data_IF_214455138858
#
_entry.id   IF_214455138858
#
_cell.length_a   1.000
_cell.length_b   1.000
_cell.length_c   1.000
_cell.angle_alpha   90.00
_cell.angle_beta   90.00
_cell.angle_gamma   90.00
#
_symmetry.space_group_name_H-M   'P 1'
#
loop_
_entity.id
_entity.type
_entity.pdbx_description
1 polymer ?
#
# COMPACT_ATOMS: atom_id res chain seq x y z
N UNK A 1 -24.92 -13.90 -14.31
CA UNK A 1 -24.34 -13.41 -13.93
C UNK A 1 -23.08 -13.20 -13.02
N UNK A 2 -21.93 -13.10 -14.34
CA UNK A 2 -20.60 -13.93 -13.56
C UNK A 2 -20.13 -13.02 -12.76
N UNK A 3 -19.70 -14.22 -11.74
CA UNK A 3 -18.36 -14.01 -10.25
C UNK A 3 -17.56 -12.71 -10.50
N UNK A 4 -17.22 -11.57 -10.28
CA UNK A 4 -16.03 -10.91 -10.21
C UNK A 4 -14.69 -11.33 -10.09
N UNK A 5 -14.58 -12.11 -9.08
CA UNK A 5 -13.50 -12.85 -9.05
C UNK A 5 -13.07 -13.62 -9.77
N UNK A 6 -13.55 -14.50 -11.39
CA UNK A 6 -12.89 -15.62 -12.12
C UNK A 6 -12.18 -14.86 -13.31
N UNK A 7 -12.60 -13.39 -13.58
CA UNK A 7 -11.54 -12.85 -14.63
C UNK A 7 -10.48 -12.12 -14.11
N UNK A 8 -9.69 -12.26 -12.91
CA UNK A 8 -8.55 -11.46 -12.06
C UNK A 8 -7.54 -12.71 -12.49
N UNK A 9 -6.70 -12.04 -13.01
CA UNK A 9 -5.32 -12.79 -12.99
C UNK A 9 -4.32 -12.22 -11.95
N UNK A 10 -3.75 -12.65 -10.77
CA UNK A 10 -3.00 -12.37 -9.91
C UNK A 10 -1.33 -12.35 -10.70
N UNK A 11 -0.56 -11.41 -10.48
CA UNK A 11 0.54 -11.03 -10.78
C UNK A 11 1.09 -11.41 -8.56
N UNK A 12 1.99 -12.30 -8.64
CA UNK A 12 3.30 -12.23 -7.48
C UNK A 12 3.72 -10.97 -7.36
N UNK A 13 3.76 -10.43 -6.25
CA UNK A 13 4.23 -8.86 -5.80
C UNK A 13 4.96 -9.03 -4.30
N UNK A 14 6.15 -8.41 -4.20
CA UNK A 14 7.36 -8.74 -3.32
C UNK A 14 7.67 -7.56 -2.88
N UNK A 15 7.76 -6.91 -1.48
CA UNK A 15 8.74 -6.21 -0.95
C UNK A 15 10.47 -6.87 -1.12
N UNK A 16 11.30 -5.79 -0.79
CA UNK A 16 12.61 -5.89 -1.03
C UNK A 16 13.13 -7.37 -0.34
N UNK A 17 12.49 -7.54 1.48
CA UNK A 17 12.59 -8.00 1.74
C UNK A 17 12.67 -9.71 1.62
N UNK A 18 11.65 -9.81 0.83
CA UNK A 18 10.92 -10.69 0.63
C UNK A 18 10.75 -11.60 -1.03
N UNK A 19 11.91 -10.39 -1.62
CA UNK A 19 12.65 -10.61 -3.10
C UNK A 19 13.89 -11.25 -2.41
N UNK A 20 14.35 -11.06 -1.31
CA UNK A 20 15.47 -11.16 -0.82
C UNK A 20 15.04 -12.90 -0.33
N UNK A 21 14.21 -12.99 0.53
CA UNK A 21 13.98 -14.27 0.96
C UNK A 21 13.68 -15.40 0.12
N UNK A 22 12.82 -14.60 -1.31
CA UNK A 22 12.70 -15.60 -2.37
C UNK A 22 13.79 -16.24 -2.97
N UNK A 23 14.57 -15.17 -3.34
CA UNK A 23 15.55 -15.72 -4.38
C UNK A 23 17.26 -16.64 -3.37
N UNK A 24 16.54 -16.44 -1.97
CA UNK A 24 17.25 -17.77 -1.30
C UNK A 24 16.38 -19.17 -1.26
N UNK A 25 15.38 -19.50 -1.47
CA UNK A 25 14.43 -20.43 -1.29
C UNK A 25 13.94 -20.63 -2.60
N UNK A 26 13.87 -19.98 -3.42
CA UNK A 26 13.81 -20.30 -4.93
C UNK A 26 14.84 -21.43 -5.62
N UNK A 27 14.43 -22.00 -6.47
CA UNK A 27 14.73 -23.48 -7.26
C UNK A 27 15.03 -22.44 -8.94
N UNK A 28 15.01 -21.79 -8.49
CA UNK A 28 14.55 -20.90 -10.31
C UNK A 28 15.91 -19.66 -9.80
N UNK A 29 16.40 -19.33 -9.01
CA UNK A 29 17.13 -18.62 -8.65
C UNK A 29 18.30 -17.71 -9.38
N UNK A 30 18.52 -18.75 -10.49
CA UNK A 30 19.35 -18.32 -11.50
C UNK A 30 18.90 -17.34 -12.75
N UNK A 31 17.37 -17.26 -12.89
CA UNK A 31 16.73 -16.77 -14.23
C UNK A 31 15.89 -15.33 -13.59
N UNK A 32 16.16 -15.63 -11.79
CA UNK A 32 15.37 -14.26 -11.22
C UNK A 32 16.63 -12.93 -11.44
N UNK A 33 16.40 -11.74 -11.50
CA UNK A 33 16.77 -10.40 -11.23
C UNK A 33 17.64 -10.29 -10.11
N UNK A 34 18.73 -9.55 -10.53
CA UNK A 34 20.20 -9.52 -9.20
C UNK A 34 19.38 -8.87 -8.25
N UNK A 35 18.20 -7.86 -8.87
CA UNK A 35 18.14 -6.73 -7.19
C UNK A 35 16.55 -6.81 -7.44
N UNK A 36 16.20 -6.08 -6.28
CA UNK A 36 14.66 -6.30 -6.11
C UNK A 36 14.22 -4.87 -7.05
N UNK A 37 15.19 -4.09 -7.05
CA UNK A 37 14.83 -2.61 -7.64
C UNK A 37 14.63 -2.89 -9.58
N UNK A 38 15.72 -3.88 -10.08
CA UNK A 38 15.59 -4.67 -11.31
C UNK A 38 14.31 -5.28 -11.30
N UNK A 39 14.01 -6.36 -10.86
CA UNK A 39 12.46 -7.07 -10.55
C UNK A 39 11.92 -6.12 -10.55
N UNK A 40 11.26 -5.09 -10.21
CA UNK A 40 10.48 -3.81 -9.61
C UNK A 40 9.96 -3.47 -10.95
N UNK A 41 11.05 -2.92 -11.73
CA UNK A 41 10.97 -2.12 -12.65
C UNK A 41 10.24 -2.64 -13.79
N UNK A 42 10.70 -4.18 -13.90
CA UNK A 42 10.51 -5.10 -14.90
C UNK A 42 8.80 -5.85 -14.68
N UNK A 43 8.84 -5.95 -13.54
CA UNK A 43 7.05 -6.66 -12.92
C UNK A 43 6.10 -4.84 -13.34
N UNK A 44 6.34 -3.90 -12.93
CA UNK A 44 5.76 -3.01 -13.36
C UNK A 44 5.75 -2.58 -15.04
N UNK A 45 6.43 -3.12 -15.68
CA UNK A 45 6.56 -2.61 -16.94
C UNK A 45 5.30 -3.66 -17.60
N UNK A 46 5.70 -4.93 -16.74
CA UNK A 46 5.12 -6.10 -17.31
C UNK A 46 3.60 -6.02 -16.68
N UNK A 47 3.26 -5.43 -15.81
CA UNK A 47 1.52 -5.07 -14.79
C UNK A 47 1.22 -4.09 -15.83
N UNK A 48 2.08 -3.28 -16.38
CA UNK A 48 0.91 -2.02 -17.26
C UNK A 48 0.79 -2.83 -18.85
N UNK A 49 1.89 -3.01 -19.68
CA UNK A 49 1.85 -4.03 -20.37
C UNK A 49 0.20 -5.24 -20.78
N UNK A 50 0.37 -6.01 -19.38
CA UNK A 50 -0.95 -6.55 -19.40
C UNK A 50 -2.32 -6.08 -19.23
N UNK A 51 -2.46 -4.80 -18.10
CA UNK A 51 -3.28 -4.07 -18.18
C UNK A 51 -3.51 -3.24 -19.53
N UNK A 52 -2.59 -2.81 -20.41
CA UNK A 52 -2.99 -2.04 -21.65
C UNK A 52 -3.58 -2.96 -22.81
N UNK A 53 -3.79 -4.27 -22.66
CA UNK A 53 -4.14 -5.61 -23.58
C UNK A 53 -5.31 -6.01 -22.77
N UNK A 54 -5.90 -4.89 -22.02
CA UNK A 54 -7.47 -5.23 -21.13
C UNK A 54 -7.14 -6.32 -21.06
N UNK A 55 -6.27 -6.77 -19.76
CA UNK A 55 -6.20 -8.29 -18.80
C UNK A 55 -6.65 -7.28 -17.29
N UNK A 56 -7.40 -7.66 -16.68
CA UNK A 56 -7.42 -7.85 -15.16
C UNK A 56 -6.53 -8.38 -14.35
N UNK A 57 -5.35 -7.40 -14.51
CA UNK A 57 -4.01 -7.63 -13.82
C UNK A 57 -4.02 -7.01 -12.13
N UNK A 58 -4.22 -8.06 -11.30
CA UNK A 58 -3.59 -7.33 -9.80
C UNK A 58 -2.35 -8.09 -9.53
N UNK A 59 -2.05 -7.17 -8.65
CA UNK A 59 -0.63 -7.40 -7.76
C UNK A 59 -0.98 -7.52 -6.38
N UNK A 60 -0.52 -9.20 -6.13
CA UNK A 60 -0.65 -9.97 -5.22
C UNK A 60 0.47 -10.32 -3.94
N UNK A 61 0.26 -9.37 -3.14
CA UNK A 61 1.40 -9.35 -2.01
C UNK A 61 1.54 -10.80 -1.60
N UNK A 62 2.96 -11.22 -1.52
CA UNK A 62 3.49 -12.97 -1.81
C UNK A 62 4.48 -12.57 -0.51
N UNK A 63 3.86 -12.90 0.93
CA UNK A 63 4.92 -13.32 1.89
C UNK A 63 5.72 -15.04 1.28
N UNK A 64 7.05 -15.11 1.81
CA UNK A 64 8.06 -16.14 1.39
C UNK A 64 7.88 -17.24 1.92
N UNK A 65 7.40 -16.95 3.59
CA UNK A 65 7.06 -17.52 4.36
C UNK A 65 5.96 -18.64 4.62
N UNK A 66 4.56 -18.22 3.76
CA UNK A 66 3.47 -18.71 3.52
C UNK A 66 3.85 -19.91 2.18
N UNK A 67 4.11 -19.07 1.16
CA UNK A 67 4.64 -19.52 -0.24
C UNK A 67 5.58 -20.90 0.47
N UNK A 68 6.24 -21.19 1.00
CA UNK A 68 7.31 -22.19 1.70
C UNK A 68 6.57 -22.78 2.01
N UNK A 69 5.41 -22.61 3.13
CA UNK A 69 4.67 -23.36 3.84
C UNK A 69 3.68 -23.84 2.73
N UNK A 70 2.89 -23.42 2.06
CA UNK A 70 2.23 -24.05 0.85
C UNK A 70 2.77 -24.80 0.12
N UNK A 71 4.06 -24.61 -0.99
CA UNK A 71 4.89 -25.50 -1.23
C UNK A 71 4.78 -26.45 -1.08
N UNK A 72 5.16 -26.53 0.54
CA UNK A 72 5.56 -27.75 1.47
C UNK A 72 4.81 -28.53 1.28
N UNK A 73 3.49 -28.52 2.10
CA UNK A 73 1.79 -28.98 2.11
C UNK A 73 1.49 -29.40 0.63
N UNK A 74 1.88 -28.90 -0.60
CA UNK A 74 1.27 -29.49 -1.66
C UNK A 74 2.74 -30.41 -2.48
N UNK A 75 3.65 -30.78 -1.62
CA UNK A 75 4.66 -31.38 -2.30
C UNK A 75 5.73 -30.51 -3.79
N UNK A 76 5.50 -29.29 -3.80
CA UNK A 76 5.80 -28.51 -4.78
C UNK A 76 7.52 -27.70 -4.71
N UNK A 77 7.95 -27.78 -5.32
CA UNK A 77 9.80 -26.98 -5.88
C UNK A 77 8.83 -25.10 -5.41
N UNK A 78 9.13 -24.58 -5.03
CA UNK A 78 9.47 -23.49 -5.27
C UNK A 78 10.11 -22.62 -6.21
N UNK A 79 9.24 -22.73 -7.52
CA UNK A 79 9.82 -21.82 -9.07
C UNK A 79 8.22 -21.02 -9.69
N UNK A 80 9.15 -20.49 -10.16
CA UNK A 80 7.78 -19.70 -11.01
C UNK A 80 6.39 -20.05 -11.39
N UNK A 81 6.27 -21.05 -11.77
CA UNK A 81 5.00 -22.03 -11.72
C UNK A 81 4.11 -22.13 -10.37
N UNK A 82 4.77 -22.46 -8.76
CA UNK A 82 4.50 -22.80 -7.80
C UNK A 82 3.82 -21.15 -7.61
N UNK A 83 4.94 -20.10 -7.62
CA UNK A 83 4.39 -18.67 -7.58
C UNK A 83 2.92 -18.53 -7.87
N UNK A 84 2.95 -18.68 -9.32
CA UNK A 84 1.59 -18.19 -10.31
C UNK A 84 0.86 -18.83 -9.79
N UNK A 85 0.55 -20.25 -9.23
CA UNK A 85 -0.49 -20.79 -8.73
C UNK A 85 -0.66 -21.17 -7.14
N UNK A 86 -0.17 -20.15 -6.42
CA UNK A 86 0.06 -19.69 -5.28
C UNK A 86 -0.57 -18.52 -4.74
N UNK A 87 -0.05 -17.19 -5.71
CA UNK A 87 -1.38 -16.54 -6.04
C UNK A 87 -3.18 -16.78 -6.65
N UNK A 88 -2.78 -17.49 -7.54
CA UNK A 88 -4.27 -17.70 -7.93
C UNK A 88 -5.16 -18.63 -7.04
N UNK A 89 -4.45 -19.41 -5.82
CA UNK A 89 -4.97 -19.52 -4.79
C UNK A 89 -5.37 -18.58 -3.75
N UNK A 90 -4.68 -17.31 -3.56
CA UNK A 90 -4.73 -16.73 -2.68
C UNK A 90 -6.18 -15.86 -3.21
N UNK A 91 -6.37 -15.19 -4.36
CA UNK A 91 -7.25 -14.94 -5.09
C UNK A 91 -8.63 -15.83 -5.12
N UNK A 92 -8.42 -16.78 -5.20
CA UNK A 92 -9.69 -17.64 -5.56
C UNK A 92 -10.45 -18.07 -3.97
N UNK A 93 -8.90 -17.90 -2.94
CA UNK A 93 -9.45 -18.58 -1.56
C UNK A 93 -10.38 -16.98 -1.07
N UNK A 94 -10.63 -16.32 -1.52
CA UNK A 94 -10.81 -14.71 -0.79
C UNK A 94 -9.60 -13.95 0.01
N UNK A 95 -9.10 -15.03 0.65
CA UNK A 95 -7.32 -14.79 0.91
C UNK A 95 -6.46 -13.38 0.25
N UNK A 96 -7.16 -12.55 0.10
CA UNK A 96 -7.13 -11.17 -0.53
C UNK A 96 -7.11 -10.76 0.78
N UNK A 97 -5.62 -10.46 1.07
CA UNK A 97 -5.29 -9.43 1.89
C UNK A 97 -5.52 -8.23 1.43
N UNK A 98 -6.53 -8.12 1.73
CA UNK A 98 -7.09 -6.70 0.98
C UNK A 98 -6.27 -5.26 2.31
N UNK A 99 -5.17 -5.11 2.00
CA UNK A 99 -4.47 -4.21 2.69
C UNK A 99 -5.27 -2.70 2.98
N UNK A 100 -6.27 -2.87 2.01
CA UNK A 100 -7.55 -1.63 1.99
C UNK A 100 -8.65 -1.97 2.65
N UNK A 101 -8.97 -3.06 3.14
CA UNK A 101 -10.23 -3.52 3.38
C UNK A 101 -10.30 -3.80 4.50
N UNK A 102 -9.39 -3.52 5.85
CA UNK A 102 -8.81 -4.38 7.16
C UNK A 102 -8.67 -3.33 8.02
N UNK A 103 -9.34 -1.71 7.75
CA UNK A 103 -9.39 -0.62 8.99
C UNK A 103 -10.66 -0.95 9.81
N UNK A 104 -11.85 -1.86 9.56
CA UNK A 104 -12.67 -1.63 9.74
C UNK A 104 -13.20 -2.92 10.20
N UNK A 105 -13.36 -3.57 11.41
CA UNK A 105 -13.77 -5.05 12.84
C UNK A 105 -12.51 -5.92 12.35
N UNK A 106 -11.73 -6.10 13.18
CA UNK A 106 -11.31 -7.12 14.14
C UNK A 106 -11.72 -6.38 15.78
N UNK A 107 -12.23 -6.43 16.26
CA UNK A 107 -12.91 -7.15 17.52
C UNK A 107 -11.98 -8.26 18.09
N UNK A 108 -10.76 -8.00 18.42
CA UNK A 108 -10.33 -9.15 19.29
C UNK A 108 -10.17 -8.69 20.50
N UNK A 109 -10.60 -9.33 21.30
CA UNK A 109 -10.78 -9.19 22.85
C UNK A 109 -9.17 -9.03 23.02
N UNK A 110 -8.20 -8.59 23.58
CA UNK A 110 -7.31 -8.74 23.78
C UNK A 110 -7.43 -8.86 25.53
N UNK A 111 -6.97 -9.65 26.51
CA UNK A 111 -7.15 -9.63 27.76
C UNK A 111 -6.17 -8.54 28.33
N UNK A 112 -6.58 -7.80 29.17
CA UNK A 112 -6.48 -6.53 29.98
C UNK A 112 -5.26 -7.25 30.31
N UNK A 113 -3.70 -6.95 30.35
CA UNK A 113 -2.80 -7.12 30.77
C UNK A 113 -3.16 -5.69 32.31
N UNK A 114 -2.89 -6.15 33.26
CA UNK A 114 -2.99 -5.58 34.76
C UNK A 114 -1.95 -4.99 34.76
N UNK A 115 -1.20 -4.59 34.21
CA UNK A 115 0.48 -3.77 34.68
C UNK A 115 0.84 -3.39 33.17
N UNK A 116 1.17 -2.26 33.48
CA UNK A 116 2.32 -1.97 32.28
C UNK A 116 3.71 -2.26 32.11
N UNK A 117 3.69 -2.89 30.50
CA UNK A 117 4.98 -3.34 30.35
C UNK A 117 6.17 -2.33 30.18
N UNK A 118 6.71 -1.95 31.20
CA UNK A 118 7.99 -0.91 31.05
C UNK A 118 8.47 -0.92 29.56
N UNK A 119 8.55 -2.10 29.27
CA UNK A 119 9.51 -2.33 27.52
C UNK A 119 8.98 -1.43 26.47
N UNK A 120 7.21 -1.32 26.68
CA UNK A 120 6.42 -1.05 25.48
C UNK A 120 6.44 0.48 25.60
N UNK A 121 7.17 0.98 26.52
CA UNK A 121 6.72 2.67 26.98
C UNK A 121 8.07 3.39 26.33
N UNK A 122 9.22 2.23 26.03
CA UNK A 122 10.46 2.14 26.13
C UNK A 122 10.55 2.53 24.40
N UNK A 123 9.81 1.24 23.82
CA UNK A 123 9.91 0.98 22.19
C UNK A 123 8.59 2.17 21.94
N UNK A 124 7.80 2.30 22.11
CA UNK A 124 6.83 3.48 21.69
C UNK A 124 7.47 4.67 21.47
N UNK A 125 8.45 5.38 22.80
CA UNK A 125 9.37 6.47 22.82
C UNK A 125 10.72 6.20 22.13
N UNK A 126 10.65 5.01 21.60
CA UNK A 126 12.22 4.80 20.72
C UNK A 126 11.04 4.68 19.01
N UNK A 127 9.86 4.50 18.94
CA UNK A 127 9.28 4.49 17.67
C UNK A 127 9.07 6.13 17.43
N UNK A 128 8.15 7.15 18.34
CA UNK A 128 8.19 7.93 18.17
C UNK A 128 9.19 9.16 17.95
N UNK A 129 10.32 8.94 18.46
CA UNK A 129 11.87 9.15 18.04
C UNK A 129 12.62 9.02 16.12
N UNK A 130 11.82 8.25 15.88
CA UNK A 130 12.36 7.41 14.63
C UNK A 130 11.39 7.98 13.63
N UNK A 131 10.15 8.17 13.78
CA UNK A 131 8.88 8.49 13.40
C UNK A 131 8.70 10.13 12.48
N UNK A 132 9.59 11.25 13.24
CA UNK A 132 10.19 12.31 12.47
C UNK A 132 10.39 12.62 11.61
N UNK A 133 10.99 11.30 11.26
CA UNK A 133 11.61 11.78 9.72
C UNK A 133 10.90 10.77 8.50
N UNK A 134 10.33 9.81 8.52
CA UNK A 134 9.89 8.78 8.15
C UNK A 134 8.00 8.77 8.05
N UNK A 135 7.23 9.19 8.46
CA UNK A 135 5.97 8.65 7.93
C UNK A 135 6.00 10.16 7.21
N UNK A 136 5.21 9.50 5.64
CA UNK A 136 4.56 10.62 4.83
C UNK A 136 3.21 10.78 5.35
N UNK A 137 2.63 12.15 5.01
CA UNK A 137 1.90 12.36 5.68
C UNK A 137 0.29 11.73 5.05
N UNK A 138 -0.52 11.89 5.33
CA UNK A 138 -1.75 10.59 5.11
C UNK A 138 -2.85 10.98 3.86
N UNK A 139 -2.12 11.78 3.04
CA UNK A 139 -2.64 12.12 1.52
C UNK A 139 -0.87 12.41 1.07
N UNK A 140 -0.29 12.17 0.28
CA UNK A 140 0.65 12.54 0.28
C UNK A 140 0.66 12.79 -1.42
N UNK A 141 1.09 14.39 -1.75
CA UNK A 141 1.50 15.25 -2.20
C UNK A 141 2.34 14.71 -3.50
N UNK A 142 1.57 14.00 -4.89
CA UNK A 142 1.95 13.51 -5.95
C UNK A 142 2.71 14.75 -6.92
N UNK A 143 4.13 14.76 -6.90
CA UNK A 143 5.12 16.10 -7.57
C UNK A 143 4.69 15.59 -8.92
N UNK A 144 4.94 14.91 -9.52
CA UNK A 144 5.28 14.57 -10.35
C UNK A 144 4.18 14.38 -11.76
N UNK A 145 3.40 14.46 -11.33
CA UNK A 145 1.51 15.13 -11.71
C UNK A 145 1.09 16.07 -11.21
N UNK A 146 1.81 17.06 -10.28
CA UNK A 146 1.25 18.14 -9.42
C UNK A 146 -0.20 18.44 -8.85
N UNK A 147 -0.52 16.81 -8.67
CA UNK A 147 -1.53 16.81 -7.75
C UNK A 147 -2.12 16.37 -6.50
N UNK A 148 -3.00 16.61 -5.85
CA UNK A 148 -3.47 16.63 -4.29
C UNK A 148 -5.04 15.43 -4.56
N UNK A 149 -4.53 14.53 -3.72
CA UNK A 149 -5.96 13.97 -3.76
C UNK A 149 -6.37 13.65 -2.10
N UNK A 150 -7.39 14.26 -2.08
CA UNK A 150 -8.30 14.34 -0.60
C UNK A 150 -9.53 13.60 -0.86
N UNK A 151 -9.98 12.79 0.32
CA UNK A 151 -11.16 12.67 0.62
C UNK A 151 -12.25 13.75 0.32
N UNK A 152 -13.38 13.70 -0.02
CA UNK A 152 -14.60 14.54 -0.48
C UNK A 152 -14.80 15.11 1.15
N UNK A 153 -14.80 14.35 2.55
CA UNK A 153 -15.17 15.13 3.73
C UNK A 153 -14.37 16.34 3.85
N UNK A 154 -12.98 15.52 3.53
CA UNK A 154 -11.82 16.84 3.71
C UNK A 154 -11.83 17.95 2.47
N UNK A 155 -12.18 17.88 1.48
CA UNK A 155 -12.39 18.81 0.96
C UNK A 155 -13.72 19.99 1.22
N UNK A 156 -14.52 19.16 1.69
CA UNK A 156 -15.87 19.88 1.70
C UNK A 156 -15.56 21.08 3.21
N UNK A 157 -14.13 20.32 4.18
CA UNK A 157 -14.12 20.86 5.27
C UNK A 157 -13.02 22.08 4.87
N UNK A 158 -12.34 21.76 4.28
CA UNK A 158 -11.34 23.27 3.17
C UNK A 158 -12.01 23.93 2.45
N UNK A 159 -13.67 23.77 1.63
CA UNK A 159 -14.27 24.62 0.96
C UNK A 159 -14.90 25.56 2.38
N UNK A 160 -15.44 24.41 3.41
CA UNK A 160 -16.16 25.50 4.17
C UNK A 160 -15.40 26.53 4.64
N UNK A 161 -14.14 26.42 5.18
CA UNK A 161 -13.12 27.52 5.49
C UNK A 161 -12.76 28.55 4.60
N UNK A 162 -12.16 28.17 3.45
CA UNK A 162 -12.72 28.84 2.54
C UNK A 162 -13.77 29.95 2.60
N UNK A 163 -14.68 29.59 2.25
CA UNK A 163 -16.46 30.11 2.47
C UNK A 163 -16.43 30.95 3.55
N UNK A 164 -15.84 30.57 4.64
CA UNK A 164 -15.88 31.25 5.98
C UNK A 164 -15.03 32.52 6.27
N UNK A 165 -14.33 32.92 4.97
CA UNK A 165 -13.31 33.51 5.13
C UNK A 165 -11.72 33.10 5.78
N UNK A 166 -11.60 32.12 6.50
CA UNK A 166 -10.27 31.45 6.72
C UNK A 166 -9.41 30.77 5.86
N UNK A 167 -8.93 31.61 5.10
CA UNK A 167 -7.83 30.66 4.02
C UNK A 167 -6.84 30.18 4.73
N UNK A 168 -6.30 30.89 5.91
CA UNK A 168 -4.97 30.67 6.02
C UNK A 168 -4.79 28.86 6.98
N UNK A 169 -6.24 29.27 7.55
CA UNK A 169 -6.63 27.85 8.67
C UNK A 169 -6.75 26.54 7.09
N UNK A 170 -7.48 26.83 6.14
CA UNK A 170 -7.77 26.08 4.66
C UNK A 170 -6.13 25.79 4.37
N UNK A 171 -5.43 26.54 4.12
CA UNK A 171 -4.02 26.30 3.61
C UNK A 171 -3.37 25.22 4.65
N UNK A 172 -3.05 25.76 5.81
CA UNK A 172 -2.56 24.88 7.12
C UNK A 172 -2.99 23.23 6.97
N UNK A 173 -4.23 23.49 6.87
CA UNK A 173 -4.76 22.25 6.71
C UNK A 173 -4.14 21.03 5.71
N UNK A 174 -4.72 21.87 4.36
CA UNK A 174 -3.64 20.67 3.39
C UNK A 174 -2.28 20.57 3.34
N UNK A 175 -1.90 21.68 3.64
CA UNK A 175 -0.06 21.37 4.22
C UNK A 175 -0.01 20.21 5.00
N UNK A 176 -0.95 20.08 5.92
CA UNK A 176 -0.87 19.19 7.18
C UNK A 176 -1.10 17.69 6.80
N UNK A 177 -1.93 17.64 5.84
CA UNK A 177 -2.43 16.50 5.81
C UNK A 177 -1.86 15.79 4.24
N UNK A 178 -0.89 16.53 3.69
CA UNK A 178 -0.31 16.41 2.54
C UNK A 178 1.24 16.73 2.08
N UNK A 179 1.60 17.40 3.38
CA UNK A 179 3.38 17.55 3.10
C UNK A 179 3.72 18.39 1.69
N UNK A 180 3.06 18.94 1.07
CA UNK A 180 2.58 19.68 -0.53
C UNK A 180 3.93 21.06 -0.70
N UNK A 181 3.73 21.12 0.82
CA UNK A 181 4.51 22.53 1.00
C UNK A 181 3.81 23.51 0.57
N UNK A 182 4.01 25.03 1.16
CA UNK A 182 2.87 26.33 1.47
C UNK A 182 2.14 26.74 0.38
N UNK A 183 3.50 26.44 -0.67
CA UNK A 183 2.91 27.31 -2.13
C UNK A 183 1.77 26.62 -2.98
N UNK A 184 2.04 25.64 -2.81
CA UNK A 184 1.45 24.37 -3.51
C UNK A 184 -0.13 23.80 -2.59
N UNK A 185 -0.25 24.21 -1.71
CA UNK A 185 -1.36 24.48 -0.45
C UNK A 185 -1.97 25.30 -1.02
N UNK A 186 -1.21 27.13 -1.16
CA UNK A 186 -2.12 27.29 -1.58
C UNK A 186 -2.66 27.73 -2.76
N UNK A 187 -1.83 27.48 -3.78
CA UNK A 187 -2.67 27.05 -4.72
C UNK A 187 -3.91 26.08 -5.46
N UNK A 188 -3.80 25.47 -4.43
CA UNK A 188 -5.40 24.11 -4.42
C UNK A 188 -6.53 25.16 -3.61
N UNK A 189 -6.14 25.56 -2.51
CA UNK A 189 -6.98 26.20 -1.96
C UNK A 189 -7.85 27.64 -2.95
N UNK A 190 -6.60 28.23 -3.45
CA UNK A 190 -7.38 29.45 -4.58
C UNK A 190 -7.64 28.54 -5.50
N UNK A 191 -7.94 27.88 -5.95
CA UNK A 191 -8.81 27.10 -6.70
C UNK A 191 -10.22 26.78 -6.58
N UNK A 192 -10.30 27.14 -4.83
CA UNK A 192 -11.87 27.07 -4.63
C UNK A 192 -12.64 28.53 -4.54
N UNK A 193 -11.61 29.32 -4.81
CA UNK A 193 -12.32 30.64 -4.92
C UNK A 193 -12.83 31.50 -5.85
N UNK A 194 -12.20 30.44 -7.21
CA UNK A 194 -12.37 31.06 -8.23
C UNK A 194 -13.32 30.24 -9.10
N UNK A 195 -14.33 29.40 -8.21
CA UNK A 195 -16.00 28.21 -8.02
C UNK A 195 -17.05 29.46 -7.46
N UNK A 196 -16.75 29.94 -6.62
CA UNK A 196 -17.34 30.45 -5.73
C UNK A 196 -18.12 31.70 -6.26
#
# INVERSE_FOLDING_TARGET
MSNPKKDQIGLAWYTAEEWQALRRVSADRGDMDASHAEWLAGAEEYLRALRKNGLNVVPVPVQVSELVAWCKKNKRRIDSKARSEFVSFKLQSGEMDTADEALDMRITRVPRRRHPLPLLNTLEKMYEQSQDRATPPPYPYDEEHSLIRLPAKVVQEVQQLVRSGDVPAAVQRVEKLTGCGLGVAKAYVDGFRDDL
#
